data_IF_024623779636
#
_entry.id   IF_024623779636
#
_cell.length_a   1.000
_cell.length_b   1.000
_cell.length_c   1.000
_cell.angle_alpha   90.00
_cell.angle_beta   90.00
_cell.angle_gamma   90.00
#
_symmetry.space_group_name_H-M   'P 1'
#
loop_
_entity.id
_entity.type
_entity.pdbx_description
1 polymer ?
#
# COMPACT_ATOMS: atom_id res chain seq x y z
N UNK A 1 22.90 -2.09 -2.75
CA UNK A 1 22.42 -0.95 -1.82
C UNK A 1 23.19 0.34 -1.17
N UNK A 2 23.16 1.54 -1.44
CA UNK A 2 23.34 2.58 -0.60
C UNK A 2 23.64 2.46 0.70
N UNK A 3 24.81 2.78 1.78
CA UNK A 3 24.98 2.87 2.97
C UNK A 3 24.18 3.77 3.50
N UNK A 4 23.86 4.48 3.15
CA UNK A 4 22.32 5.26 3.72
C UNK A 4 20.92 4.46 3.61
N UNK A 5 21.02 3.89 2.47
CA UNK A 5 20.03 3.06 2.51
C UNK A 5 19.51 1.60 3.56
N UNK A 6 20.58 1.32 3.68
CA UNK A 6 21.06 0.89 4.53
C UNK A 6 20.17 0.72 6.02
N UNK A 7 21.10 1.80 6.65
CA UNK A 7 20.72 2.92 7.12
C UNK A 7 19.32 2.88 7.71
N UNK A 8 18.61 3.75 6.71
CA UNK A 8 17.12 3.96 6.82
C UNK A 8 16.46 2.40 7.19
N UNK A 9 16.66 1.60 6.64
CA UNK A 9 16.09 0.07 6.57
C UNK A 9 16.43 0.10 8.52
N UNK A 10 17.65 0.33 8.70
CA UNK A 10 17.60 -0.18 10.16
C UNK A 10 17.03 0.78 11.04
N UNK A 11 16.13 2.05 11.00
CA UNK A 11 15.59 2.97 11.75
C UNK A 11 13.84 2.82 11.44
N UNK A 12 13.99 2.12 10.44
CA UNK A 12 12.61 1.47 9.44
C UNK A 12 11.43 1.16 10.71
N UNK A 13 11.60 0.45 11.79
CA UNK A 13 10.80 0.35 12.54
C UNK A 13 10.36 1.76 13.21
N UNK A 14 11.00 2.54 13.99
CA UNK A 14 10.52 3.88 14.06
C UNK A 14 9.66 4.37 13.61
N UNK A 15 9.59 4.44 12.36
CA UNK A 15 8.58 5.68 11.18
C UNK A 15 7.30 5.65 11.85
N UNK A 16 7.13 5.00 12.87
CA UNK A 16 5.21 4.78 12.97
C UNK A 16 5.71 5.62 14.47
N UNK A 17 6.72 5.78 15.16
CA UNK A 17 6.65 6.75 16.59
C UNK A 17 7.40 7.86 16.72
N UNK A 18 8.43 8.46 15.29
CA UNK A 18 8.66 9.79 15.16
C UNK A 18 8.55 10.24 13.89
N UNK A 19 8.15 11.79 14.18
CA UNK A 19 8.45 12.69 12.88
C UNK A 19 9.04 12.41 11.81
N UNK A 20 8.79 12.87 10.38
CA UNK A 20 9.97 12.64 9.27
C UNK A 20 10.89 13.27 9.63
N UNK A 21 11.17 14.15 9.92
CA UNK A 21 12.51 15.03 10.47
C UNK A 21 13.39 14.38 11.31
N UNK A 22 12.21 14.19 12.69
CA UNK A 22 13.31 13.03 13.66
C UNK A 22 13.96 11.82 13.16
N UNK A 23 12.81 10.91 12.04
CA UNK A 23 13.83 9.79 11.65
C UNK A 23 14.54 9.97 10.70
N UNK A 24 15.06 11.25 9.89
CA UNK A 24 16.36 11.56 9.44
C UNK A 24 17.30 12.10 10.07
N UNK A 25 17.10 12.61 11.09
CA UNK A 25 18.53 12.71 12.58
C UNK A 25 18.73 11.17 13.04
N UNK A 26 17.81 10.59 13.03
CA UNK A 26 18.12 8.82 14.07
C UNK A 26 18.36 8.41 12.58
N UNK A 27 18.73 8.32 11.55
CA UNK A 27 18.74 7.69 10.22
C UNK A 27 20.43 8.27 10.13
N UNK A 28 20.98 9.50 10.17
CA UNK A 28 22.14 9.86 10.00
C UNK A 28 22.73 9.60 11.12
N UNK A 29 22.19 9.83 12.60
CA UNK A 29 22.80 9.38 13.71
C UNK A 29 23.35 7.55 13.77
N UNK A 30 22.56 6.64 13.23
CA UNK A 30 22.05 5.19 12.91
C UNK A 30 23.70 5.03 12.09
N UNK A 31 23.52 5.98 10.86
CA UNK A 31 24.72 5.66 10.00
C UNK A 31 26.00 6.29 10.24
N UNK A 32 26.21 7.63 10.84
CA UNK A 32 27.24 7.51 12.00
C UNK A 32 27.87 6.63 13.01
N UNK A 33 26.96 5.96 13.26
CA UNK A 33 27.23 5.18 14.96
C UNK A 33 27.98 4.02 14.83
N UNK A 34 28.27 3.33 15.95
CA UNK A 34 29.54 2.11 15.60
C UNK A 34 29.07 0.93 15.20
N UNK A 35 27.64 0.87 15.55
CA UNK A 35 26.62 -0.18 15.33
C UNK A 35 26.35 -0.49 13.73
N UNK A 36 26.64 0.34 13.34
CA UNK A 36 26.25 0.32 11.60
C UNK A 36 26.90 -0.48 10.83
N UNK A 37 28.23 -0.42 11.17
CA UNK A 37 29.27 -1.29 10.28
C UNK A 37 28.88 -3.00 10.68
N UNK A 38 28.37 -3.20 11.87
CA UNK A 38 27.71 -4.54 12.06
C UNK A 38 26.56 -5.12 11.43
N UNK A 39 25.56 -3.75 11.74
CA UNK A 39 24.51 -4.18 11.08
C UNK A 39 23.76 -4.33 9.67
N UNK A 40 25.33 -3.80 8.64
CA UNK A 40 25.48 -3.64 7.17
C UNK A 40 25.79 -5.32 7.23
N UNK A 41 27.00 -5.69 7.87
CA UNK A 41 27.50 -6.84 7.62
C UNK A 41 26.13 -8.03 7.99
N UNK A 42 25.74 -7.85 8.76
CA UNK A 42 24.41 -8.85 8.88
C UNK A 42 23.11 -8.73 7.63
N UNK A 43 23.04 -7.64 7.42
CA UNK A 43 22.14 -7.27 6.74
C UNK A 43 22.56 -7.74 5.41
N UNK A 44 24.01 -7.85 4.42
CA UNK A 44 24.52 -8.50 3.19
C UNK A 44 24.40 -9.75 4.00
N UNK A 45 24.49 -10.70 5.05
CA UNK A 45 24.69 -11.98 5.80
C UNK A 45 23.57 -12.31 5.30
N UNK A 46 21.95 -11.54 5.98
CA UNK A 46 21.16 -12.06 5.22
C UNK A 46 20.10 -12.28 4.29
N UNK A 47 21.03 -11.21 3.38
CA UNK A 47 20.41 -10.82 2.04
C UNK A 47 21.45 -12.20 1.10
N UNK A 48 21.97 -13.20 1.88
CA UNK A 48 22.68 -14.00 1.22
C UNK A 48 22.17 -15.27 1.61
N UNK A 49 21.80 -14.91 2.83
CA UNK A 49 20.96 -16.91 3.46
C UNK A 49 19.67 -16.78 2.29
N UNK A 50 19.15 -15.98 2.24
CA UNK A 50 18.15 -16.26 1.18
C UNK A 50 18.34 -16.69 -0.39
N UNK A 51 19.53 -17.73 -0.65
CA UNK A 51 20.09 -17.95 -1.72
C UNK A 51 19.87 -19.77 -1.83
N UNK A 52 19.02 -19.93 -0.68
CA UNK A 52 19.04 -21.54 -0.57
C UNK A 52 17.74 -21.77 -1.30
N UNK A 53 17.61 -23.08 -2.32
CA UNK A 53 17.04 -23.59 -3.22
C UNK A 53 15.29 -23.32 -2.42
N UNK A 54 15.09 -23.38 -1.30
CA UNK A 54 13.46 -23.10 -0.36
C UNK A 54 13.21 -21.11 -0.56
N UNK A 55 14.15 -20.52 -0.53
CA UNK A 55 14.40 -19.09 -0.29
C UNK A 55 14.27 -18.15 -1.75
N UNK A 56 12.69 -17.29 -1.99
CA UNK A 56 12.94 -16.81 -2.64
C UNK A 56 14.11 -15.64 -3.19
N UNK A 57 14.84 -16.11 -4.42
CA UNK A 57 15.83 -15.24 -4.86
C UNK A 57 16.10 -14.82 -6.51
N UNK A 58 15.54 -13.78 -6.39
CA UNK A 58 15.41 -13.02 -7.72
C UNK A 58 17.01 -12.05 -7.80
N UNK A 59 17.45 -12.40 -8.90
CA UNK A 59 18.73 -11.42 -9.30
C UNK A 59 18.20 -10.52 -10.23
N UNK A 60 17.56 -9.21 -8.99
CA UNK A 60 17.04 -8.04 -9.75
C UNK A 60 18.12 -7.00 -10.42
N UNK A 61 17.68 -6.25 -11.43
CA UNK A 61 18.92 -5.28 -11.80
C UNK A 61 19.88 -4.75 -10.96
N UNK A 62 20.97 -4.84 -10.79
CA UNK A 62 22.00 -4.28 -9.61
C UNK A 62 21.40 -2.56 -9.40
N UNK A 63 21.03 -2.15 -10.63
CA UNK A 63 20.85 -0.50 -10.40
C UNK A 63 19.33 -0.17 -9.74
N UNK A 64 19.84 0.42 -8.27
CA UNK A 64 18.83 0.85 -7.45
C UNK A 64 17.96 1.70 -7.69
N UNK A 65 17.65 2.91 -9.00
CA UNK A 65 16.87 2.90 -9.52
C UNK A 65 15.72 2.58 -10.50
N UNK A 66 15.77 1.38 -11.80
CA UNK A 66 15.38 0.43 -11.68
C UNK A 66 14.87 -0.67 -10.68
N UNK A 67 15.06 -0.78 -9.70
CA UNK A 67 14.78 -1.48 -9.05
C UNK A 67 13.65 -1.60 -8.31
N UNK A 68 13.61 0.01 -7.74
CA UNK A 68 12.91 0.88 -7.39
C UNK A 68 11.41 1.22 -8.12
N UNK A 69 11.90 1.04 -9.33
CA UNK A 69 10.74 1.44 -10.47
C UNK A 69 10.00 -0.47 -10.61
N UNK A 70 10.56 -0.88 -10.39
CA UNK A 70 10.22 -2.66 -10.74
C UNK A 70 9.47 -2.89 -9.70
N UNK A 71 8.15 -2.41 -9.89
CA UNK A 71 6.85 -3.55 -9.13
C UNK A 71 7.11 -5.04 -8.51
N UNK A 72 7.04 -5.37 -9.97
CA UNK A 72 7.54 -7.42 -9.92
C UNK A 72 7.86 -7.39 -8.56
N UNK A 73 9.18 -7.15 -8.20
CA UNK A 73 9.44 -8.01 -7.30
C UNK A 73 8.87 -8.05 -6.05
N UNK A 74 8.51 -6.44 -5.51
CA UNK A 74 7.09 -6.89 -4.37
C UNK A 74 6.23 -7.42 -4.93
N UNK A 75 5.48 -7.80 -5.78
CA UNK A 75 4.61 -8.69 -6.13
C UNK A 75 5.07 -10.22 -5.85
N UNK A 76 6.17 -10.72 -6.58
CA UNK A 76 6.41 -11.82 -6.61
C UNK A 76 6.88 -12.26 -5.19
N UNK A 77 7.72 -11.35 -4.26
CA UNK A 77 7.75 -11.69 -2.93
C UNK A 77 6.56 -11.79 -2.40
N UNK A 78 5.43 -10.86 -2.60
CA UNK A 78 4.15 -11.07 -1.62
C UNK A 78 3.80 -12.38 -2.30
N UNK A 79 3.56 -13.29 -3.34
CA UNK A 79 3.17 -14.22 -3.89
C UNK A 79 3.84 -15.49 -3.34
N UNK A 80 5.19 -15.22 -3.14
CA UNK A 80 5.55 -16.40 -2.44
C UNK A 80 4.86 -16.32 -1.28
N UNK A 81 5.24 -15.73 -0.57
CA UNK A 81 4.92 -15.49 1.08
C UNK A 81 3.60 -16.06 1.27
N UNK A 82 2.67 -15.38 0.42
CA UNK A 82 1.39 -15.98 0.23
C UNK A 82 1.28 -17.59 -0.02
N UNK A 83 2.20 -18.36 -0.82
CA UNK A 83 1.96 -19.85 -1.19
C UNK A 83 2.65 -20.19 0.28
N UNK A 84 3.86 -19.62 0.85
CA UNK A 84 3.87 -20.50 2.30
C UNK A 84 3.08 -20.12 3.81
N UNK A 85 2.52 -18.74 3.35
CA UNK A 85 1.53 -18.78 4.61
C UNK A 85 -0.05 -19.85 4.33
N UNK A 86 -0.12 -20.04 2.89
CA UNK A 86 -1.46 -20.78 2.58
C UNK A 86 -2.47 -19.87 2.02
N UNK A 87 -3.06 -20.20 0.82
CA UNK A 87 -3.79 -19.39 0.24
C UNK A 87 -5.63 -19.40 1.48
N UNK A 88 -6.65 -18.18 1.26
CA UNK A 88 -7.44 -18.36 2.36
C UNK A 88 -6.94 -18.46 3.82
N UNK A 89 -6.19 -17.72 4.13
CA UNK A 89 -5.88 -17.86 5.26
C UNK A 89 -6.41 -16.94 6.30
N UNK A 90 -7.10 -17.55 7.80
CA UNK A 90 -8.17 -17.12 8.76
C UNK A 90 -7.68 -15.64 9.36
N UNK A 91 -6.17 -15.82 9.67
CA UNK A 91 -5.70 -14.66 10.20
C UNK A 91 -5.57 -13.53 9.07
N UNK A 92 -5.23 -13.59 7.71
CA UNK A 92 -5.30 -12.76 7.19
C UNK A 92 -7.06 -12.19 6.66
N UNK A 93 -8.05 -12.61 7.05
CA UNK A 93 -9.25 -12.94 6.51
C UNK A 93 -9.24 -12.15 8.00
N UNK A 94 -9.36 -12.06 8.91
CA UNK A 94 -9.61 -11.56 9.91
C UNK A 94 -8.91 -9.70 9.96
N UNK A 95 -7.78 -9.88 10.09
CA UNK A 95 -6.82 -8.70 9.60
C UNK A 95 -7.63 -7.73 8.52
N UNK A 96 -8.18 -8.08 7.30
CA UNK A 96 -8.93 -7.89 6.19
C UNK A 96 -10.70 -7.06 7.24
N UNK A 97 -11.30 -7.76 7.65
CA UNK A 97 -11.98 -7.41 8.30
C UNK A 97 -11.97 -6.28 9.31
N UNK A 98 -11.01 -6.16 10.15
CA UNK A 98 -10.77 -5.39 11.06
C UNK A 98 -10.38 -3.97 10.46
N UNK A 99 -9.45 -4.01 9.55
CA UNK A 99 -8.96 -2.95 8.63
C UNK A 99 -10.14 -2.11 7.71
N UNK A 100 -11.28 -3.05 7.32
CA UNK A 100 -12.62 -3.10 6.80
C UNK A 100 -13.19 -2.27 7.83
N UNK A 101 -13.63 -2.12 9.15
CA UNK A 101 -14.51 -1.79 9.99
C UNK A 101 -13.55 -0.41 10.70
N UNK A 102 -12.49 -0.07 10.69
CA UNK A 102 -11.54 0.90 11.02
C UNK A 102 -11.46 1.59 10.11
N UNK A 103 -11.88 1.68 8.51
CA UNK A 103 -12.41 2.89 7.88
C UNK A 103 -13.49 3.58 8.06
N UNK A 104 -14.59 2.76 8.70
CA UNK A 104 -15.71 3.73 9.51
C UNK A 104 -15.53 4.98 10.14
N UNK A 105 -16.09 5.72 10.09
CA UNK A 105 -15.65 6.96 11.08
C UNK A 105 -15.59 6.71 12.82
N UNK A 106 -14.52 7.52 12.88
CA UNK A 106 -13.92 7.12 14.79
C UNK A 106 -15.39 6.91 15.27
N UNK A 107 -15.89 7.56 15.44
CA UNK A 107 -17.48 8.21 16.14
C UNK A 107 -18.31 6.45 16.23
N UNK A 108 -17.78 5.71 15.25
CA UNK A 108 -18.58 4.52 15.46
C UNK A 108 -17.65 3.22 15.74
N UNK A 109 -16.54 3.53 15.62
CA UNK A 109 -15.50 2.41 15.84
C UNK A 109 -14.62 2.81 16.97
N UNK A 110 -14.91 3.57 17.46
CA UNK A 110 -13.45 4.45 18.77
C UNK A 110 -12.71 4.53 17.53
N UNK A 111 -11.48 5.55 18.48
CA UNK A 111 -9.96 6.12 18.04
C UNK A 111 -8.72 5.00 18.48
N UNK A 112 -9.10 3.91 19.50
CA UNK A 112 -7.74 3.17 20.30
C UNK A 112 -8.10 1.86 19.39
N UNK A 113 -9.30 1.54 18.78
CA UNK A 113 -9.81 0.32 17.15
C UNK A 113 -8.78 0.96 16.71
N UNK A 114 -8.82 1.92 15.78
CA UNK A 114 -8.07 2.50 14.78
C UNK A 114 -6.69 2.48 14.57
N UNK A 115 -5.69 2.32 16.01
CA UNK A 115 -4.88 3.01 16.07
C UNK A 115 -4.03 1.54 16.36
N UNK A 116 -4.86 0.74 16.87
CA UNK A 116 -4.36 -1.18 16.87
C UNK A 116 -4.56 -1.64 15.62
N UNK A 117 -5.40 -1.16 14.55
CA UNK A 117 -5.71 -1.94 13.24
C UNK A 117 -4.58 -1.19 12.32
N UNK A 118 -3.63 -0.32 13.04
CA UNK A 118 -3.20 0.69 11.70
C UNK A 118 -1.45 0.33 11.53
N UNK A 119 -1.71 -0.68 10.50
CA UNK A 119 -1.09 -1.50 10.21
C UNK A 119 -1.11 -1.58 8.48
N UNK A 120 -0.09 -2.29 7.56
CA UNK A 120 -0.18 -2.65 6.79
C UNK A 120 -0.40 -4.09 5.99
N UNK A 121 -1.27 -4.68 4.65
CA UNK A 121 -1.48 -5.93 4.96
C UNK A 121 -0.31 -6.67 3.98
N UNK A 122 0.90 -6.00 4.10
CA UNK A 122 2.20 -6.50 3.49
C UNK A 122 3.04 -6.36 5.06
N UNK A 123 2.71 -6.31 6.39
CA UNK A 123 2.94 -6.29 7.27
C UNK A 123 2.53 -7.60 7.96
N UNK A 124 1.11 -7.68 8.04
CA UNK A 124 0.50 -8.62 8.72
C UNK A 124 0.99 -9.87 7.85
N UNK A 125 1.21 -9.88 6.26
CA UNK A 125 1.46 -11.19 5.59
C UNK A 125 2.81 -11.55 6.46
N UNK A 126 3.54 -11.26 6.61
CA UNK A 126 5.08 -10.95 6.46
C UNK A 126 5.06 -11.69 8.13
N UNK A 127 4.60 -11.16 8.74
CA UNK A 127 4.57 -11.26 10.32
C UNK A 127 4.17 -12.41 10.26
N UNK A 128 2.84 -13.21 9.70
CA UNK A 128 2.24 -14.09 9.62
C UNK A 128 3.75 -15.53 9.33
N UNK A 129 4.26 -15.06 8.65
CA UNK A 129 4.92 -15.89 7.40
C UNK A 129 6.53 -16.22 8.47
N UNK A 130 6.77 -15.24 8.61
CA UNK A 130 8.12 -15.37 9.53
C UNK A 130 8.48 -15.39 11.35
N UNK A 131 7.26 -15.29 11.48
CA UNK A 131 6.71 -14.76 12.87
C UNK A 131 7.60 -13.46 13.52
N UNK A 132 8.28 -12.88 12.98
CA UNK A 132 9.00 -11.28 13.38
C UNK A 132 7.86 -10.63 13.30
N UNK A 133 8.07 -9.41 14.55
CA UNK A 133 7.51 -8.76 14.90
C UNK A 133 7.85 -7.48 13.66
N UNK A 134 6.84 -7.56 12.78
CA UNK A 134 7.11 -6.34 11.74
C UNK A 134 6.21 -5.44 11.88
N UNK A 135 5.01 -5.38 12.66
CA UNK A 135 3.88 -4.55 12.39
C UNK A 135 4.36 -2.95 12.33
N UNK A 136 3.50 -2.07 11.51
CA UNK A 136 4.08 -0.62 12.18
C UNK A 136 5.35 0.06 10.80
N UNK A 137 5.59 -1.26 10.14
CA UNK A 137 6.85 -1.18 9.00
C UNK A 137 6.09 -0.63 7.47
N UNK A 138 5.27 -0.50 7.38
CA UNK A 138 4.41 -0.46 6.70
C UNK A 138 4.90 -1.16 5.30
N UNK A 139 5.34 -2.25 4.93
CA UNK A 139 5.76 -2.93 4.37
C UNK A 139 4.80 -2.85 2.97
N UNK A 140 5.23 -2.98 1.60
CA UNK A 140 4.39 -2.56 0.80
C UNK A 140 4.51 -4.47 0.06
N UNK A 141 3.12 -4.45 -0.05
CA UNK A 141 2.97 -6.05 -0.52
C UNK A 141 2.10 -6.19 -2.03
N UNK A 142 2.39 -6.90 -2.72
CA UNK A 142 1.70 -7.18 -3.89
C UNK A 142 0.04 -7.44 -3.85
N UNK A 143 -0.60 -6.51 -4.76
CA UNK A 143 -1.66 -6.97 -4.49
C UNK A 143 -2.33 -8.38 -4.89
N UNK A 144 -1.83 -9.13 -5.92
CA UNK A 144 -2.47 -10.65 -5.65
C UNK A 144 -1.83 -11.20 -4.68
N UNK A 145 -0.63 -11.23 -3.57
CA UNK A 145 -0.29 -11.96 -2.74
C UNK A 145 -1.14 -11.92 -1.75
N UNK A 146 -1.34 -10.52 -1.57
CA UNK A 146 -2.15 -10.03 0.01
C UNK A 146 -3.63 -10.68 -0.32
N UNK A 147 -3.99 -10.66 -1.81
CA UNK A 147 -5.63 -10.96 -2.26
C UNK A 147 -5.68 -12.63 -1.97
N UNK A 148 -4.85 -13.21 -2.76
CA UNK A 148 -4.82 -14.54 -2.46
C UNK A 148 -4.58 -15.29 -0.95
N UNK A 149 -3.48 -14.27 -0.52
CA UNK A 149 -3.73 -15.21 0.76
C UNK A 149 -4.65 -14.94 1.89
N UNK A 150 -5.79 -14.00 1.88
CA UNK A 150 -7.19 -13.33 2.28
C UNK A 150 -8.10 -14.53 1.76
N UNK A 151 -8.31 -14.38 0.79
CA UNK A 151 -9.46 -14.96 -0.41
C UNK A 151 -9.28 -16.35 -1.24
N UNK A 152 -8.06 -16.61 -1.08
CA UNK A 152 -7.45 -17.90 -2.18
C UNK A 152 -8.26 -17.68 -3.25
N UNK A 153 -8.43 -18.08 -4.07
CA UNK A 153 -9.01 -18.21 -5.85
C UNK A 153 -10.23 -17.17 -5.61
N UNK A 154 -10.86 -17.04 -4.59
CA UNK A 154 -12.13 -16.18 -4.51
C UNK A 154 -11.79 -14.63 -4.98
N UNK A 155 -10.08 -14.16 -4.43
CA UNK A 155 -9.98 -13.11 -5.26
C UNK A 155 -10.12 -12.41 -6.18
N UNK A 156 -9.99 -13.39 -6.74
CA UNK A 156 -10.31 -13.31 -8.68
C UNK A 156 -11.68 -12.52 -8.92
N UNK A 157 -12.77 -13.32 -8.83
CA UNK A 157 -13.80 -12.65 -8.78
C UNK A 157 -14.17 -11.62 -7.81
N UNK A 158 -14.22 -11.74 -6.87
CA UNK A 158 -14.24 -10.50 -5.68
C UNK A 158 -13.52 -9.15 -6.56
N UNK A 159 -11.78 -8.96 -6.73
CA UNK A 159 -11.37 -8.41 -7.17
C UNK A 159 -12.25 -7.66 -8.85
N UNK A 160 -12.62 -8.51 -9.58
CA UNK A 160 -13.19 -8.20 -10.64
C UNK A 160 -14.71 -7.16 -10.09
N UNK A 161 -15.52 -7.51 -9.37
CA UNK A 161 -16.55 -6.95 -8.92
C UNK A 161 -15.95 -5.76 -8.39
N UNK A 162 -15.11 -5.63 -7.37
CA UNK A 162 -14.62 -4.11 -6.86
C UNK A 162 -13.64 -3.29 -8.17
N UNK A 163 -13.14 -3.74 -9.65
CA UNK A 163 -12.96 -2.54 -10.42
C UNK A 163 -14.05 -2.77 -11.65
N UNK A 164 -15.36 -3.19 -11.56
CA UNK A 164 -17.03 -3.23 -11.98
C UNK A 164 -17.30 -2.12 -11.56
N UNK A 165 -17.33 -1.75 -10.04
CA UNK A 165 -17.65 -0.82 -8.91
C UNK A 165 -17.11 0.62 -9.39
N UNK A 166 -15.16 0.11 -9.52
CA UNK A 166 -14.77 1.79 -9.46
C UNK A 166 -14.79 2.01 -11.18
N UNK A 167 -15.12 1.63 -12.19
CA UNK A 167 -15.14 1.83 -13.49
C UNK A 167 -17.12 2.35 -14.05
N UNK A 168 -17.72 1.94 -13.28
CA UNK A 168 -19.01 2.51 -13.17
C UNK A 168 -18.88 3.74 -12.46
N UNK A 169 -18.19 4.06 -11.02
CA UNK A 169 -18.05 5.38 -10.51
C UNK A 169 -16.95 6.02 -11.08
N UNK A 170 -16.60 5.94 -12.08
CA UNK A 170 -15.51 6.40 -13.07
C UNK A 170 -16.83 7.28 -14.63
N UNK A 171 -17.48 6.22 -14.84
CA UNK A 171 -17.93 6.15 -16.19
C UNK A 171 -19.40 7.83 -15.80
N UNK A 172 -19.55 7.58 -14.44
CA UNK A 172 -20.63 8.61 -13.56
C UNK A 172 -20.16 9.88 -13.98
N UNK A 173 -18.93 10.40 -14.45
CA UNK A 173 -18.44 11.27 -14.53
C UNK A 173 -17.82 11.43 -16.04
N UNK A 174 -18.15 10.87 -16.71
CA UNK A 174 -17.80 10.89 -18.54
C UNK A 174 -18.95 11.04 -19.19
N UNK A 175 -18.88 11.84 -19.98
CA UNK A 175 -19.71 12.51 -20.85
C UNK A 175 -20.06 11.71 -22.45
N UNK A 176 -20.59 11.34 -23.29
CA UNK A 176 -20.21 10.87 -24.61
C UNK A 176 -21.23 11.97 -25.31
N UNK A 177 -20.52 12.97 -26.29
CA UNK A 177 -21.08 14.26 -26.76
C UNK A 177 -20.65 14.08 -28.20
N UNK A 178 -21.35 13.59 -29.17
CA UNK A 178 -21.01 13.74 -30.85
C UNK A 178 -20.41 12.51 -30.53
N UNK A 179 -20.60 11.63 -30.03
CA UNK A 179 -19.74 10.21 -30.86
C UNK A 179 -18.11 10.03 -29.90
N UNK A 180 -18.09 11.04 -28.82
CA UNK A 180 -16.78 11.41 -28.63
C UNK A 180 -16.73 11.45 -26.38
N UNK A 181 -15.71 10.81 -26.37
CA UNK A 181 -15.50 10.43 -25.01
C UNK A 181 -14.73 12.04 -24.49
N UNK A 182 -15.84 12.60 -23.20
CA UNK A 182 -15.32 13.77 -22.46
C UNK A 182 -15.46 13.30 -21.11
N UNK A 183 -14.09 13.22 -20.74
CA UNK A 183 -14.04 12.45 -19.43
C UNK A 183 -13.83 14.35 -18.55
N UNK A 184 -14.59 14.84 -16.97
CA UNK A 184 -14.48 15.79 -16.59
C UNK A 184 -12.85 15.78 -15.65
N UNK A 185 -12.72 16.66 -15.04
CA UNK A 185 -11.30 16.82 -14.38
C UNK A 185 -11.33 15.47 -13.26
N UNK A 186 -12.67 15.66 -12.83
CA UNK A 186 -12.58 14.44 -11.64
C UNK A 186 -12.55 13.14 -12.03
N UNK A 187 -12.82 12.79 -13.35
CA UNK A 187 -12.72 11.35 -13.67
C UNK A 187 -11.47 11.34 -14.07
N UNK A 188 -10.44 12.37 -14.71
CA UNK A 188 -9.22 12.57 -14.85
C UNK A 188 -8.28 12.02 -13.92
N UNK A 189 -8.40 12.51 -12.39
CA UNK A 189 -7.79 12.33 -11.31
C UNK A 189 -8.34 11.32 -10.61
N UNK A 190 -9.33 10.72 -10.83
CA UNK A 190 -10.10 9.53 -10.62
C UNK A 190 -8.94 8.37 -11.30
N UNK A 191 -9.05 8.27 -12.14
CA UNK A 191 -7.91 7.44 -12.94
C UNK A 191 -6.59 7.62 -12.45
N UNK A 192 -6.01 9.08 -12.06
CA UNK A 192 -4.55 8.61 -11.62
C UNK A 192 -4.57 8.15 -10.17
N UNK A 193 -5.59 8.29 -9.24
CA UNK A 193 -6.17 7.52 -7.99
C UNK A 193 -5.52 6.06 -8.05
N UNK A 194 -6.94 5.06 -9.42
CA UNK A 194 -6.58 4.17 -9.77
C UNK A 194 -5.21 3.04 -10.37
N UNK A 195 -4.78 4.09 -10.90
CA UNK A 195 -3.31 3.84 -11.28
C UNK A 195 -2.56 3.41 -9.94
N UNK A 196 -2.32 4.60 -9.25
CA UNK A 196 -2.01 4.38 -7.46
C UNK A 196 -2.24 3.50 -6.94
N UNK A 197 -3.77 2.73 -6.78
CA UNK A 197 -4.04 2.01 -6.24
C UNK A 197 -3.93 0.29 -6.76
N UNK A 198 -3.52 0.31 -7.93
CA UNK A 198 -3.08 -0.76 -8.48
C UNK A 198 -1.30 -1.00 -8.52
N UNK A 199 -0.64 0.01 -8.10
CA UNK A 199 0.83 0.13 -8.28
C UNK A 199 1.36 -0.06 -6.56
N UNK A 200 0.54 0.43 -5.72
CA UNK A 200 1.42 0.68 -4.12
C UNK A 200 1.02 -0.85 -3.52
N UNK A 201 0.63 -1.79 -4.10
CA UNK A 201 0.59 -2.53 -2.82
C UNK A 201 -0.34 -2.62 -1.11
N UNK A 202 -1.25 -2.04 -1.28
CA UNK A 202 -2.42 -1.64 -0.02
C UNK A 202 -2.82 -2.64 -0.02
N UNK A 203 -3.24 -3.52 -0.97
CA UNK A 203 -3.91 -5.06 -1.38
C UNK A 203 -5.42 -3.78 -1.81
N UNK A 204 -6.72 -5.20 -1.78
CA UNK A 204 -7.76 -5.08 -1.97
C UNK A 204 -8.95 -4.06 -1.03
N UNK A 205 -8.42 -3.73 0.14
CA UNK A 205 -8.47 -3.47 1.01
C UNK A 205 -8.81 -2.31 1.05
N UNK A 206 -7.67 -1.47 0.18
CA UNK A 206 -7.46 0.19 -0.40
C UNK A 206 -8.83 0.57 -1.32
N UNK A 207 -8.97 -0.54 -2.18
CA UNK A 207 -9.70 0.09 -3.39
C UNK A 207 -11.37 0.08 -2.48
N UNK A 208 -11.60 -0.88 -1.54
CA UNK A 208 -13.08 -1.01 -0.68
C UNK A 208 -12.82 0.27 -0.34
N UNK A 209 -11.89 0.93 0.77
CA UNK A 209 -12.02 1.64 1.51
C UNK A 209 -12.05 3.06 0.63
N UNK A 210 -11.34 2.87 -0.33
CA UNK A 210 -11.60 4.30 -1.38
C UNK A 210 -13.23 4.46 -1.72
N UNK A 211 -13.94 3.02 -2.15
CA UNK A 211 -15.28 3.52 -2.29
C UNK A 211 -16.06 3.67 -1.60
N UNK A 212 -15.71 3.02 -0.36
CA UNK A 212 -16.60 3.66 0.63
C UNK A 212 -16.56 4.72 1.27
N UNK A 213 -15.29 5.63 1.36
CA UNK A 213 -15.47 6.96 1.47
C UNK A 213 -14.51 7.94 0.71
N UNK A 214 -13.29 7.51 0.21
CA UNK A 214 -12.17 8.29 -0.81
C UNK A 214 -13.42 8.79 -1.85
N UNK A 215 -14.58 8.58 -2.44
CA UNK A 215 -14.90 8.54 -3.74
C UNK A 215 -16.10 9.57 -3.45
N UNK A 216 -16.57 9.62 -2.45
CA UNK A 216 -17.32 10.48 -1.25
C UNK A 216 -16.75 11.73 -1.05
N UNK A 217 -15.90 11.76 -0.48
CA UNK A 217 -15.09 12.56 -0.46
C UNK A 217 -14.79 13.81 -1.71
N UNK A 218 -13.83 13.03 -2.68
CA UNK A 218 -13.20 13.41 -3.53
C UNK A 218 -14.83 14.22 -4.27
N UNK A 219 -15.96 13.73 -4.75
CA UNK A 219 -16.97 14.44 -4.95
C UNK A 219 -17.22 15.63 -4.24
N UNK A 220 -17.25 15.36 -3.28
CA UNK A 220 -17.43 16.80 -2.28
C UNK A 220 -16.72 18.04 -2.47
N UNK A 221 -15.41 17.44 -2.60
CA UNK A 221 -14.28 18.43 -2.50
C UNK A 221 -14.29 19.38 -4.39
N UNK A 222 -14.67 18.27 -5.20
CA UNK A 222 -14.99 18.75 -6.66
C UNK A 222 -15.97 19.39 -6.50
N UNK A 223 -16.77 19.53 -5.65
CA UNK A 223 -18.68 20.28 -5.97
C UNK A 223 -17.94 21.68 -5.42
N UNK A 224 -17.42 21.60 -4.12
CA UNK A 224 -16.93 22.87 -3.55
C UNK A 224 -16.18 23.74 -4.07
N UNK A 225 -15.26 23.03 -5.11
CA UNK A 225 -14.24 23.87 -6.08
C UNK A 225 -15.17 24.29 -7.24
N UNK A 226 -15.85 23.95 -8.02
CA UNK A 226 -16.61 24.17 -8.69
C UNK A 226 -17.98 25.41 -8.63
N UNK A 227 -18.40 24.92 -7.29
CA UNK A 227 -19.06 26.66 -6.59
C UNK A 227 -18.28 27.30 -6.63
N UNK A 228 -17.01 27.76 -5.61
CA UNK A 228 -16.11 28.39 -5.64
C UNK A 228 -16.00 28.87 -6.80
N UNK A 229 -15.23 28.55 -7.98
CA UNK A 229 -14.90 28.86 -9.35
C UNK A 229 -16.29 29.18 -10.08
N UNK A 230 -17.47 29.16 -9.55
CA UNK A 230 -18.49 29.90 -10.51
C UNK A 230 -19.05 30.82 -9.82
N UNK A 231 -18.93 31.01 -8.42
CA UNK A 231 -19.18 32.24 -7.37
C UNK A 231 -17.99 33.50 -8.50
N UNK A 232 -16.60 33.09 -8.35
CA UNK A 232 -15.10 34.26 -8.98
C UNK A 232 -15.84 34.79 -10.06
N UNK A 233 -16.22 33.70 -11.38
CA UNK A 233 -16.25 33.84 -12.92
C UNK A 233 -17.56 34.84 -12.39
N UNK A 234 -18.61 34.83 -12.09
CA UNK A 234 -19.76 35.65 -11.78
C UNK A 234 -19.47 36.72 -11.20
N UNK A 235 -18.26 37.35 -10.75
CA UNK A 235 -18.05 38.61 -10.27
C UNK A 235 -17.40 39.27 -11.10
N UNK A 236 -16.56 38.73 -12.28
CA UNK A 236 -15.75 39.53 -13.20
C UNK A 236 -16.93 39.20 -14.18
#
# INVERSE_FOLDING_TARGET
MSDLGIAMIGVRNMRSNVSPSELMVKTWEFYTGPNFSDFKKQFHKTTKVFNDKDTWSEDYVDNVFLNRLCNLRISDASLFLANQLGYDNKQMQISFKEQLIANLPAIFVGSAFKESTRYSAGDKLYTLVTGNEGIGSYRVAGYTGVGLATFGYAFYPISLLVFIILFYALDAFSIIRNGKWHLSILALLLIDKWFYFLNNGAGIIRNVSYIMRGYFQDIILYLILVFIIKKIIKRV
#
